data_IF_222975601054
#
_entry.id   IF_222975601054
#
_cell.length_a   1.000
_cell.length_b   1.000
_cell.length_c   1.000
_cell.angle_alpha   90.00
_cell.angle_beta   90.00
_cell.angle_gamma   90.00
#
_symmetry.space_group_name_H-M   'P 1'
#
loop_
_entity.id
_entity.type
_entity.pdbx_description
1 polymer ?
#
# COMPACT_ATOMS: atom_id res chain seq x y z
N UNK A 1 -40.26 20.05 -45.17
CA UNK A 1 -39.94 18.64 -44.20
C UNK A 1 -39.17 19.22 -43.00
N UNK A 2 -39.99 19.40 -41.74
CA UNK A 2 -39.38 19.32 -40.31
C UNK A 2 -38.27 18.92 -39.75
N UNK A 3 -36.84 19.33 -40.70
CA UNK A 3 -35.31 18.85 -40.71
C UNK A 3 -35.15 19.23 -38.72
N UNK A 4 -35.71 19.88 -37.88
CA UNK A 4 -35.45 20.52 -36.83
C UNK A 4 -35.90 19.54 -35.43
N UNK A 5 -36.57 18.47 -35.73
CA UNK A 5 -36.78 17.03 -34.60
C UNK A 5 -36.09 16.31 -34.97
N UNK A 6 -35.50 15.78 -35.96
CA UNK A 6 -34.71 14.99 -36.54
C UNK A 6 -33.18 14.97 -36.09
N UNK A 7 -32.64 15.87 -35.97
CA UNK A 7 -31.16 16.47 -35.27
C UNK A 7 -31.23 16.81 -34.09
N UNK A 8 -32.34 16.94 -33.14
CA UNK A 8 -31.83 17.04 -31.47
C UNK A 8 -32.06 15.28 -31.62
N UNK A 9 -32.71 14.55 -31.79
CA UNK A 9 -32.57 13.35 -31.61
C UNK A 9 -31.55 12.34 -32.08
N UNK A 10 -30.29 12.56 -32.78
CA UNK A 10 -29.04 12.05 -32.80
C UNK A 10 -28.00 12.72 -31.89
N UNK A 11 -28.18 13.70 -30.89
CA UNK A 11 -27.97 14.21 -29.32
C UNK A 11 -28.00 12.98 -28.79
N UNK A 12 -29.22 12.48 -28.51
CA UNK A 12 -29.60 11.89 -27.43
C UNK A 12 -28.42 10.21 -27.84
N UNK A 13 -27.96 10.08 -28.98
CA UNK A 13 -27.57 8.82 -29.01
C UNK A 13 -26.04 8.86 -28.08
N UNK A 14 -25.76 7.61 -27.39
CA UNK A 14 -24.82 7.05 -26.82
C UNK A 14 -23.56 7.59 -27.65
N UNK A 15 -23.02 6.90 -28.71
CA UNK A 15 -21.79 7.34 -29.11
C UNK A 15 -21.09 9.30 -29.33
N UNK A 16 -22.75 9.87 -29.39
CA UNK A 16 -22.30 11.22 -29.45
C UNK A 16 -22.56 11.75 -27.58
N UNK A 17 -23.39 11.71 -27.63
CA UNK A 17 -22.92 11.58 -25.85
C UNK A 17 -21.99 11.10 -25.01
N UNK A 18 -20.85 10.36 -25.93
CA UNK A 18 -19.66 9.57 -25.24
C UNK A 18 -18.40 10.55 -25.86
N UNK A 19 -18.74 11.35 -27.16
CA UNK A 19 -17.43 12.21 -27.45
C UNK A 19 -17.53 12.94 -27.03
N UNK A 20 -15.68 13.23 -27.16
CA UNK A 20 -15.14 14.15 -26.17
C UNK A 20 -15.08 15.45 -27.16
N UNK A 21 -14.93 15.44 -28.53
CA UNK A 21 -15.22 16.37 -29.52
C UNK A 21 -16.30 16.49 -30.37
N UNK A 22 -17.52 17.02 -29.83
CA UNK A 22 -18.55 17.21 -30.74
C UNK A 22 -19.11 18.67 -31.77
N UNK A 23 -18.44 18.83 -33.15
CA UNK A 23 -19.02 19.89 -33.90
C UNK A 23 -20.11 19.40 -34.95
N UNK A 24 -21.34 20.05 -34.57
CA UNK A 24 -22.41 19.76 -35.81
C UNK A 24 -22.65 21.29 -36.49
N UNK A 25 -22.69 20.70 -37.79
CA UNK A 25 -22.96 21.32 -38.93
C UNK A 25 -24.26 21.40 -39.68
N UNK A 26 -24.93 22.81 -39.49
CA UNK A 26 -26.31 22.81 -40.39
C UNK A 26 -25.99 23.78 -41.76
N UNK A 27 -26.67 23.10 -42.70
CA UNK A 27 -26.25 23.78 -43.85
C UNK A 27 -27.11 24.84 -43.92
N UNK A 28 -26.56 26.68 -44.41
CA UNK A 28 -27.57 27.69 -43.91
C UNK A 28 -27.54 28.42 -45.62
N UNK A 29 -28.64 28.25 -45.94
CA UNK A 29 -28.49 28.81 -47.33
C UNK A 29 -28.78 29.78 -47.90
N UNK A 30 -28.86 31.19 -47.79
CA UNK A 30 -28.57 32.40 -48.19
C UNK A 30 -27.58 33.25 -49.33
N UNK A 31 -28.48 32.35 -50.71
CA UNK A 31 -27.75 33.00 -51.83
C UNK A 31 -27.09 32.25 -52.57
N UNK A 32 -26.01 32.77 -53.24
CA UNK A 32 -24.61 31.73 -53.83
C UNK A 32 -23.81 30.89 -53.22
N UNK A 33 -24.09 31.45 -52.02
CA UNK A 33 -22.77 30.72 -51.31
C UNK A 33 -23.34 29.26 -50.20
N UNK A 34 -23.06 27.98 -50.40
CA UNK A 34 -22.69 27.38 -49.37
C UNK A 34 -22.34 27.65 -48.12
N UNK A 35 -23.11 28.46 -46.80
CA UNK A 35 -22.29 28.66 -46.16
C UNK A 35 -23.29 27.68 -44.83
N UNK A 36 -22.56 27.16 -43.45
CA UNK A 36 -22.39 25.82 -42.24
C UNK A 36 -22.64 26.77 -41.51
N UNK A 37 -23.64 26.49 -40.29
CA UNK A 37 -23.89 26.85 -39.19
C UNK A 37 -22.99 26.33 -38.41
N UNK A 38 -22.29 26.12 -37.54
CA UNK A 38 -21.56 25.52 -36.45
C UNK A 38 -21.95 25.38 -35.27
N UNK A 39 -22.79 24.31 -34.61
CA UNK A 39 -23.41 24.37 -33.63
C UNK A 39 -22.58 23.30 -32.47
N UNK A 40 -22.71 23.25 -31.09
CA UNK A 40 -22.08 22.93 -29.83
C UNK A 40 -23.46 22.51 -29.12
N UNK A 41 -22.92 21.42 -28.24
CA UNK A 41 -24.02 20.77 -27.63
C UNK A 41 -23.74 21.22 -26.25
N UNK A 42 -24.00 21.35 -25.12
CA UNK A 42 -24.60 21.38 -23.88
C UNK A 42 -25.38 20.44 -23.34
N UNK A 43 -24.47 19.03 -22.75
CA UNK A 43 -25.67 18.47 -22.17
C UNK A 43 -26.68 18.63 -20.99
N UNK A 44 -26.27 19.45 -19.74
CA UNK A 44 -27.10 19.70 -19.08
C UNK A 44 -27.84 21.02 -18.97
N UNK A 45 -27.48 22.17 -20.08
CA UNK A 45 -28.63 23.01 -20.14
C UNK A 45 -29.83 22.69 -20.58
N UNK A 46 -30.46 23.52 -20.35
CA UNK A 46 -31.92 23.62 -20.38
C UNK A 46 -32.29 24.03 -21.99
N UNK A 47 -31.11 24.83 -23.00
CA UNK A 47 -31.41 24.72 -24.16
C UNK A 47 -29.88 24.35 -24.72
N UNK A 48 -29.81 22.75 -24.90
CA UNK A 48 -28.52 22.14 -25.16
C UNK A 48 -27.31 22.73 -26.27
N UNK A 49 -28.64 23.12 -27.46
CA UNK A 49 -27.69 23.61 -28.65
C UNK A 49 -27.82 24.88 -28.51
N UNK A 50 -26.42 25.10 -28.56
CA UNK A 50 -25.75 26.63 -28.67
C UNK A 50 -25.24 26.95 -30.45
N UNK A 51 -25.53 27.96 -31.44
CA UNK A 51 -24.67 28.17 -32.00
C UNK A 51 -23.29 29.15 -31.89
N UNK A 52 -22.49 28.60 -32.62
CA UNK A 52 -21.26 29.15 -32.30
C UNK A 52 -21.05 30.31 -33.23
N UNK A 53 -20.71 30.05 -34.54
CA UNK A 53 -21.02 31.01 -35.58
C UNK A 53 -20.92 30.16 -36.82
N UNK A 54 -20.99 30.95 -37.87
CA UNK A 54 -20.57 30.81 -39.51
C UNK A 54 -19.63 29.87 -39.72
N UNK A 55 -19.21 28.78 -40.73
CA UNK A 55 -18.26 28.33 -40.75
C UNK A 55 -17.12 28.96 -41.84
N UNK A 56 -16.37 29.48 -41.29
CA UNK A 56 -15.17 30.48 -41.75
C UNK A 56 -13.64 29.88 -41.02
N UNK A 57 -12.70 29.48 -42.36
CA UNK A 57 -11.59 29.57 -42.59
C UNK A 57 -10.73 30.09 -41.51
N UNK A 58 -10.72 31.78 -41.30
CA UNK A 58 -10.71 32.44 -40.96
C UNK A 58 -10.96 32.68 -39.25
N UNK A 59 -11.88 32.20 -38.96
CA UNK A 59 -12.35 32.04 -37.73
C UNK A 59 -11.71 30.85 -36.60
N UNK A 60 -12.07 29.73 -37.00
CA UNK A 60 -11.44 28.61 -36.73
C UNK A 60 -10.13 28.22 -37.12
N UNK A 61 -9.43 28.66 -36.06
CA UNK A 61 -7.64 28.36 -36.31
C UNK A 61 -7.18 27.59 -35.12
N UNK A 62 -7.42 27.22 -34.93
CA UNK A 62 -7.66 25.90 -33.44
C UNK A 62 -8.53 25.42 -33.27
N UNK A 63 -8.52 23.71 -32.68
CA UNK A 63 -9.23 22.94 -32.37
C UNK A 63 -10.15 23.48 -31.52
N UNK A 64 -9.42 24.09 -30.70
CA UNK A 64 -10.03 24.27 -29.47
C UNK A 64 -11.36 25.42 -29.64
N UNK A 65 -11.20 26.20 -30.57
CA UNK A 65 -12.51 26.91 -31.56
C UNK A 65 -13.51 26.16 -31.48
N UNK A 66 -13.35 25.04 -32.15
CA UNK A 66 -14.08 24.19 -33.18
C UNK A 66 -14.91 23.43 -31.95
N UNK A 67 -13.66 22.72 -30.62
CA UNK A 67 -14.31 21.61 -29.83
C UNK A 67 -13.88 22.16 -28.80
N UNK A 68 -15.23 22.92 -28.33
CA UNK A 68 -15.34 23.67 -26.88
C UNK A 68 -15.38 22.60 -25.71
N UNK A 69 -14.81 23.06 -24.69
CA UNK A 69 -15.50 22.20 -22.81
C UNK A 69 -16.69 21.53 -23.09
N UNK A 70 -17.54 20.67 -23.29
CA UNK A 70 -18.67 21.02 -23.14
C UNK A 70 -19.80 20.52 -21.98
N UNK A 71 -18.41 20.55 -20.64
CA UNK A 71 -19.23 20.04 -19.87
C UNK A 71 -18.34 21.23 -18.24
N UNK A 72 -18.14 22.60 -18.32
CA UNK A 72 -18.26 22.95 -17.90
C UNK A 72 -18.96 23.67 -16.52
N UNK A 73 -19.97 23.07 -16.62
CA UNK A 73 -21.29 22.86 -15.60
C UNK A 73 -22.03 21.91 -15.49
N UNK A 74 -22.37 21.21 -14.47
CA UNK A 74 -23.84 20.46 -14.86
C UNK A 74 -24.72 20.98 -14.67
N UNK A 75 -25.36 22.46 -14.06
CA UNK A 75 -26.20 22.89 -14.02
C UNK A 75 -27.41 22.63 -12.72
N UNK A 76 -26.71 21.95 -11.64
CA UNK A 76 -27.22 21.94 -10.77
C UNK A 76 -28.05 20.00 -10.98
N UNK A 77 -27.25 19.36 -11.91
CA UNK A 77 -28.00 17.73 -11.80
C UNK A 77 -27.86 17.18 -10.71
N UNK A 78 -28.46 16.10 -10.47
CA UNK A 78 -28.65 15.26 -9.37
C UNK A 78 -27.88 13.72 -9.79
N UNK A 79 -26.77 13.64 -9.35
CA UNK A 79 -26.09 12.47 -9.73
C UNK A 79 -26.32 11.10 -9.21
N UNK A 80 -27.25 9.80 -9.32
CA UNK A 80 -27.24 9.01 -8.73
C UNK A 80 -25.95 7.85 -8.42
N UNK A 81 -25.23 7.92 -7.10
CA UNK A 81 -23.80 6.78 -6.99
C UNK A 81 -24.40 5.49 -6.70
N UNK A 82 -23.69 4.45 -7.26
CA UNK A 82 -23.68 3.48 -6.91
C UNK A 82 -22.40 3.39 -5.82
N UNK A 83 -22.28 2.87 -4.37
CA UNK A 83 -21.78 3.28 -3.61
C UNK A 83 -22.24 1.78 -2.70
N UNK A 84 -21.33 1.61 -1.68
CA UNK A 84 -21.57 0.85 -0.11
C UNK A 84 -20.18 1.36 0.39
N UNK A 85 -21.10 1.89 1.88
CA UNK A 85 -20.59 2.10 2.43
C UNK A 85 -20.24 1.46 3.72
N UNK A 86 -19.27 0.61 3.28
CA UNK A 86 -18.86 -0.49 3.93
C UNK A 86 -16.90 -0.74 3.33
N UNK A 87 -15.74 0.64 3.21
CA UNK A 87 -14.98 0.75 2.72
C UNK A 87 -13.96 1.63 3.41
N UNK A 88 -13.97 1.74 4.72
CA UNK A 88 -12.92 2.65 5.70
C UNK A 88 -11.44 2.72 4.86
N UNK A 89 -10.94 3.85 5.00
CA UNK A 89 -11.53 5.17 5.65
C UNK A 89 -12.15 5.92 4.12
N UNK A 90 -12.68 5.25 2.93
CA UNK A 90 -12.84 6.51 1.65
C UNK A 90 -14.95 6.48 2.04
N UNK A 91 -15.42 5.74 2.20
CA UNK A 91 -17.03 5.57 2.24
C UNK A 91 -17.39 4.37 3.14
N UNK A 92 -17.40 5.18 4.39
CA UNK A 92 -18.22 4.31 5.96
C UNK A 92 -19.43 5.48 6.41
N UNK A 93 -20.16 4.25 7.41
CA UNK A 93 -21.03 4.79 8.18
C UNK A 93 -20.14 5.35 9.72
N UNK A 94 -20.36 5.98 9.90
CA UNK A 94 -19.47 6.49 11.85
C UNK A 94 -20.22 5.51 12.93
N UNK A 95 -21.48 5.23 13.01
CA UNK A 95 -22.10 4.56 13.94
C UNK A 95 -22.96 3.71 12.72
N UNK A 96 -23.56 2.41 13.56
CA UNK A 96 -24.18 1.36 12.16
C UNK A 96 -25.66 2.01 11.89
N UNK A 97 -26.15 2.79 12.99
CA UNK A 97 -27.52 3.45 12.30
C UNK A 97 -27.76 4.83 11.88
N UNK A 98 -26.32 5.17 11.77
CA UNK A 98 -26.61 6.43 10.52
C UNK A 98 -27.20 6.32 9.32
N UNK A 99 -27.40 7.83 8.98
CA UNK A 99 -28.63 7.98 7.87
C UNK A 99 -27.34 8.84 6.46
N UNK A 100 -26.21 8.84 7.03
CA UNK A 100 -25.12 9.26 5.91
C UNK A 100 -23.85 8.72 5.82
N UNK A 101 -23.62 8.38 4.59
CA UNK A 101 -22.59 7.78 4.70
C UNK A 101 -20.90 8.98 4.50
N UNK A 102 -20.03 8.38 5.46
CA UNK A 102 -18.97 9.89 5.26
C UNK A 102 -17.70 9.32 4.93
N UNK A 103 -16.53 10.10 4.33
CA UNK A 103 -15.44 9.46 4.00
C UNK A 103 -14.32 10.40 3.30
N UNK A 104 -13.35 9.97 2.77
CA UNK A 104 -12.30 10.64 2.48
C UNK A 104 -12.96 11.04 0.59
N UNK A 105 -13.56 9.93 -0.10
CA UNK A 105 -14.10 10.17 -0.92
C UNK A 105 -15.34 10.57 -1.45
N UNK A 106 -16.08 10.81 -0.70
CA UNK A 106 -17.10 11.78 -0.24
C UNK A 106 -17.10 12.79 -0.30
N UNK A 107 -16.16 13.28 0.54
CA UNK A 107 -15.69 14.84 0.97
C UNK A 107 -15.01 14.91 -1.07
N UNK A 108 -14.34 14.42 -1.13
CA UNK A 108 -13.30 14.55 -2.80
C UNK A 108 -14.59 14.89 -3.87
N UNK A 109 -15.84 13.83 -3.69
CA UNK A 109 -16.62 14.41 -4.63
C UNK A 109 -17.59 15.92 -4.20
N UNK A 110 -17.43 15.68 -2.95
CA UNK A 110 -18.58 17.41 -2.76
C UNK A 110 -17.55 18.35 -2.69
N UNK A 111 -16.13 18.72 -3.01
CA UNK A 111 -15.55 19.44 -3.77
C UNK A 111 -15.30 19.60 -4.85
N UNK A 112 -15.42 18.57 -6.13
CA UNK A 112 -15.80 18.26 -7.56
C UNK A 112 -17.34 18.91 -7.31
N UNK A 113 -18.51 18.21 -6.87
CA UNK A 113 -19.80 19.18 -7.04
C UNK A 113 -19.64 20.09 -6.52
N UNK A 114 -19.62 21.23 -5.88
CA UNK A 114 -19.37 22.75 -5.71
C UNK A 114 -18.58 23.41 -6.53
N UNK A 115 -17.63 22.48 -7.79
CA UNK A 115 -16.60 23.19 -9.07
C UNK A 115 -17.35 23.51 -10.14
N UNK A 116 -18.41 22.01 -10.25
CA UNK A 116 -18.64 21.68 -11.55
C UNK A 116 -20.64 21.79 -11.44
N UNK A 117 -21.19 22.27 -10.04
CA UNK A 117 -22.31 22.54 -9.47
C UNK A 117 -23.33 21.30 -9.90
N UNK A 118 -23.06 20.34 -9.54
CA UNK A 118 -23.75 18.80 -9.42
C UNK A 118 -24.33 18.68 -7.73
N UNK A 119 -25.50 18.08 -7.60
CA UNK A 119 -25.64 17.48 -6.31
C UNK A 119 -25.57 15.71 -6.39
N UNK A 120 -25.77 15.40 -5.35
CA UNK A 120 -25.72 13.43 -5.47
C UNK A 120 -25.95 12.77 -4.45
N UNK A 121 -26.84 11.75 -5.01
CA UNK A 121 -27.42 10.71 -4.01
C UNK A 121 -26.56 9.84 -3.89
N UNK A 122 -26.25 8.94 -2.26
CA UNK A 122 -25.31 8.29 -1.61
C UNK A 122 -26.38 6.73 -1.86
N UNK A 123 -25.91 5.95 -2.73
CA UNK A 123 -26.41 4.62 -2.12
C UNK A 123 -25.39 3.86 -1.06
N UNK A 124 -26.40 3.37 0.08
CA UNK A 124 -25.80 3.18 1.22
C UNK A 124 -24.92 1.79 1.46
N UNK A 125 -25.68 0.94 0.23
CA UNK A 125 -25.50 -0.59 0.35
C UNK A 125 -26.16 -1.34 -0.88
N UNK A 126 -25.22 -1.91 -1.48
CA UNK A 126 -25.79 -2.70 -2.96
C UNK A 126 -26.87 -4.07 -2.70
N UNK A 127 -27.49 -4.13 -3.20
CA UNK A 127 -28.66 -5.47 -3.64
C UNK A 127 -28.02 -6.44 -3.19
N UNK A 128 -26.82 -6.63 -4.23
CA UNK A 128 -26.15 -8.12 -3.93
C UNK A 128 -25.02 -7.91 -2.87
N UNK A 129 -24.88 -7.03 -2.07
CA UNK A 129 -23.57 -6.87 -1.24
C UNK A 129 -22.50 -7.28 -1.84
N UNK A 130 -21.99 -7.29 -2.91
CA UNK A 130 -20.75 -6.65 -4.01
C UNK A 130 -20.38 -6.06 -3.76
N UNK A 131 -19.12 -6.17 -4.28
CA UNK A 131 -18.19 -4.31 -4.97
C UNK A 131 -18.65 -4.15 -6.64
N UNK A 132 -18.48 -5.80 -7.30
CA UNK A 132 -18.65 -5.88 -8.28
C UNK A 132 -17.73 -6.59 -9.08
N UNK A 133 -18.14 -7.50 -9.82
CA UNK A 133 -17.22 -8.74 -10.52
C UNK A 133 -17.86 -9.23 -11.80
N UNK A 134 -17.15 -9.28 -12.83
CA UNK A 134 -17.55 -9.89 -14.03
C UNK A 134 -18.04 -11.45 -13.50
N UNK A 135 -19.14 -12.12 -13.39
CA UNK A 135 -19.41 -13.21 -12.67
C UNK A 135 -20.42 -13.96 -14.25
N UNK A 136 -19.96 -15.13 -14.75
CA UNK A 136 -21.16 -15.41 -15.79
C UNK A 136 -21.43 -14.57 -17.15
N UNK A 137 -20.50 -13.38 -17.38
CA UNK A 137 -20.57 -12.69 -18.03
C UNK A 137 -21.80 -11.26 -18.02
N UNK A 138 -21.52 -11.88 -16.89
CA UNK A 138 -22.60 -9.92 -16.20
C UNK A 138 -22.15 -9.49 -14.98
N UNK A 139 -21.67 -8.15 -14.81
CA UNK A 139 -21.57 -7.93 -13.60
C UNK A 139 -22.23 -7.17 -12.38
N UNK A 140 -21.98 -7.60 -11.58
CA UNK A 140 -22.40 -7.90 -10.22
C UNK A 140 -22.03 -6.32 -9.21
N UNK A 141 -22.55 -6.12 -7.97
CA UNK A 141 -22.42 -5.23 -7.27
C UNK A 141 -22.62 -3.90 -7.31
N UNK A 142 -21.78 -2.98 -7.03
CA UNK A 142 -21.99 -1.22 -7.65
C UNK A 142 -21.52 -1.35 -9.29
N UNK A 143 -21.04 -1.61 -10.16
CA UNK A 143 -20.82 -2.00 -11.12
C UNK A 143 -22.05 -2.31 -11.19
N UNK A 144 -22.63 -3.88 -11.54
CA UNK A 144 -24.03 -3.89 -11.91
C UNK A 144 -25.09 -3.08 -12.05
N UNK A 145 -24.97 -2.41 -10.70
CA UNK A 145 -25.98 -1.07 -10.69
C UNK A 145 -25.75 0.03 -11.52
N UNK A 146 -24.40 -0.09 -12.20
CA UNK A 146 -24.02 1.16 -12.96
C UNK A 146 -24.35 0.81 -14.41
N UNK A 147 -24.64 -0.24 -14.36
CA UNK A 147 -25.16 -1.39 -15.55
C UNK A 147 -26.60 -0.68 -15.61
N UNK A 148 -27.06 -1.71 -15.08
CA UNK A 148 -28.29 -1.87 -14.91
C UNK A 148 -29.48 -1.26 -14.04
N UNK A 149 -28.76 -0.56 -13.13
CA UNK A 149 -29.72 0.25 -11.80
C UNK A 149 -29.40 1.89 -12.13
N UNK A 150 -29.64 1.78 -13.27
CA UNK A 150 -29.73 3.86 -13.49
C UNK A 150 -28.66 4.31 -12.45
N UNK A 151 -27.68 4.04 -11.75
CA UNK A 151 -26.43 4.63 -11.55
C UNK A 151 -25.52 5.08 -12.38
N UNK A 152 -25.34 6.66 -12.04
CA UNK A 152 -24.67 7.38 -13.11
C UNK A 152 -22.84 7.42 -12.92
N UNK A 153 -22.64 7.35 -11.24
CA UNK A 153 -20.84 7.33 -11.15
C UNK A 153 -20.82 6.08 -10.02
N UNK A 154 -20.08 5.51 -10.16
CA UNK A 154 -19.62 4.16 -9.10
C UNK A 154 -18.44 5.32 -8.22
N UNK A 155 -18.84 4.85 -6.61
CA UNK A 155 -17.57 5.47 -5.64
C UNK A 155 -17.37 4.63 -4.88
N UNK A 156 -15.82 4.00 -4.91
CA UNK A 156 -15.71 3.11 -3.99
C UNK A 156 -13.93 2.95 -4.09
N UNK A 157 -13.18 2.35 -3.02
CA UNK A 157 -12.14 2.07 -3.80
C UNK A 157 -11.96 0.95 -4.55
N UNK A 158 -11.83 1.37 -6.07
CA UNK A 158 -12.14 0.16 -6.91
C UNK A 158 -10.65 -0.37 -7.16
N UNK A 159 -9.77 -1.10 -7.14
CA UNK A 159 -8.57 -1.61 -8.04
C UNK A 159 -8.89 -2.09 -9.80
N UNK A 160 -8.49 -0.74 -10.28
CA UNK A 160 -8.48 -0.94 -12.42
C UNK A 160 -7.55 -2.63 -12.78
N UNK A 161 -8.45 -3.32 -13.06
CA UNK A 161 -8.44 -4.25 -13.69
C UNK A 161 -8.92 -4.57 -15.05
N UNK A 162 -8.40 -5.53 -15.81
CA UNK A 162 -8.46 -5.97 -17.27
C UNK A 162 -9.95 -5.37 -17.80
N UNK A 163 -10.88 -6.41 -17.04
CA UNK A 163 -12.46 -6.42 -17.24
C UNK A 163 -13.10 -5.00 -16.84
N UNK A 164 -12.62 -4.55 -15.67
CA UNK A 164 -13.21 -3.62 -15.75
C UNK A 164 -12.76 -1.96 -16.28
N UNK A 165 -11.20 -2.28 -16.64
CA UNK A 165 -10.94 -1.23 -17.95
C UNK A 165 -11.73 -1.46 -19.11
N UNK A 166 -12.06 -2.84 -19.75
CA UNK A 166 -12.82 -3.08 -20.73
C UNK A 166 -13.81 -2.71 -20.89
N UNK A 167 -14.92 -2.91 -19.69
CA UNK A 167 -16.22 -2.34 -19.94
C UNK A 167 -16.83 -0.97 -19.86
N UNK A 168 -15.99 0.01 -18.78
CA UNK A 168 -15.92 1.03 -18.06
C UNK A 168 -14.97 1.78 -18.22
N UNK A 169 -15.60 3.39 -18.10
CA UNK A 169 -14.55 4.22 -17.93
C UNK A 169 -13.92 4.84 -16.67
N UNK A 170 -12.88 4.90 -16.33
CA UNK A 170 -12.45 4.92 -14.86
C UNK A 170 -11.66 6.91 -15.04
N UNK A 171 -12.14 7.12 -13.75
CA UNK A 171 -11.17 8.29 -13.58
C UNK A 171 -9.61 8.22 -13.54
N UNK A 172 -8.74 9.31 -13.38
CA UNK A 172 -7.30 9.19 -12.95
C UNK A 172 -7.20 8.66 -11.59
N UNK A 173 -6.61 7.53 -11.51
CA UNK A 173 -6.14 6.65 -10.42
C UNK A 173 -5.61 8.16 -9.47
N UNK A 174 -6.26 8.22 -8.03
CA UNK A 174 -6.05 9.17 -7.13
C UNK A 174 -5.41 8.86 -5.69
N UNK A 175 -5.39 7.43 -5.77
CA UNK A 175 -4.40 6.55 -4.93
C UNK A 175 -4.33 5.42 -5.23
N UNK A 176 -3.36 5.04 -4.64
CA UNK A 176 -2.07 3.67 -4.80
C UNK A 176 -2.18 2.94 -3.88
N UNK A 177 -2.33 1.54 -3.56
CA UNK A 177 -2.51 0.80 -2.91
C UNK A 177 -1.66 -0.61 -3.62
N UNK A 178 -1.00 -1.11 -2.48
CA UNK A 178 -0.19 -2.55 -2.71
C UNK A 178 -0.52 -4.00 -1.89
N UNK A 179 -0.10 -4.51 -2.35
CA UNK A 179 -0.94 -6.12 -2.09
C UNK A 179 0.09 -6.66 -1.00
N UNK A 180 -0.59 -6.75 0.47
CA UNK A 180 0.04 -7.45 1.48
C UNK A 180 -0.47 -8.94 1.94
N UNK A 181 0.39 -9.41 3.30
CA UNK A 181 -0.03 -10.26 4.36
C UNK A 181 0.05 -9.61 5.62
N UNK A 182 -1.38 -10.26 6.33
CA UNK A 182 -1.24 -9.94 7.72
C UNK A 182 -1.04 -11.39 8.17
N UNK A 183 0.14 -11.45 8.93
CA UNK A 183 0.28 -12.49 9.57
C UNK A 183 0.73 -12.10 11.54
N UNK A 184 -0.06 -13.20 12.16
CA UNK A 184 -0.12 -12.71 13.90
C UNK A 184 1.44 -12.59 14.14
N UNK A 185 1.74 -11.56 15.08
CA UNK A 185 3.00 -11.55 15.49
C UNK A 185 3.67 -12.50 16.65
N UNK A 186 4.39 -13.35 16.41
CA UNK A 186 4.88 -14.15 17.27
C UNK A 186 5.49 -13.79 18.68
N UNK A 187 5.35 -13.62 19.79
CA UNK A 187 5.30 -13.64 21.10
C UNK A 187 6.85 -13.43 21.40
N UNK A 188 7.84 -13.10 21.71
CA UNK A 188 9.01 -12.79 22.56
C UNK A 188 9.48 -14.17 22.82
N UNK A 189 10.57 -13.90 22.60
CA UNK A 189 11.81 -15.11 23.06
C UNK A 189 11.62 -15.56 24.71
N UNK A 190 11.33 -16.78 24.66
CA UNK A 190 11.15 -17.00 26.72
C UNK A 190 12.17 -16.37 26.98
N UNK A 191 12.02 -15.90 28.20
CA UNK A 191 12.90 -15.36 29.45
C UNK A 191 14.32 -15.61 29.58
N UNK A 192 14.62 -17.14 29.81
CA UNK A 192 15.40 -18.02 30.21
C UNK A 192 16.18 -18.26 28.99
N UNK A 193 15.71 -18.24 27.62
CA UNK A 193 17.08 -18.13 26.74
C UNK A 193 18.00 -17.18 26.27
N UNK A 194 17.12 -16.16 27.59
CA UNK A 194 18.29 -14.37 27.55
C UNK A 194 19.60 -15.11 27.84
N UNK A 195 19.87 -15.95 28.79
CA UNK A 195 21.46 -16.47 29.39
C UNK A 195 22.03 -17.04 27.45
N UNK A 196 21.52 -17.72 26.78
CA UNK A 196 22.58 -18.07 26.31
C UNK A 196 22.62 -17.26 24.72
N UNK A 197 21.36 -17.04 24.52
CA UNK A 197 21.41 -15.55 23.13
C UNK A 197 22.16 -14.79 22.93
N UNK A 198 23.15 -14.29 24.11
CA UNK A 198 23.89 -13.20 23.58
C UNK A 198 25.34 -13.69 22.93
N UNK A 199 25.90 -14.44 22.74
CA UNK A 199 26.20 -15.14 21.92
C UNK A 199 26.15 -16.21 20.89
N UNK A 200 26.41 -16.59 19.69
CA UNK A 200 26.40 -17.08 18.59
C UNK A 200 26.91 -18.61 19.11
N UNK A 201 26.24 -20.02 18.59
CA UNK A 201 26.64 -21.36 19.29
C UNK A 201 28.34 -21.34 18.79
N UNK A 202 28.78 -20.71 17.48
CA UNK A 202 29.86 -21.02 16.87
C UNK A 202 30.99 -20.10 18.28
N UNK A 203 30.71 -19.17 18.95
CA UNK A 203 31.24 -18.22 20.06
C UNK A 203 31.30 -19.11 21.26
N UNK A 204 30.48 -19.99 21.72
CA UNK A 204 30.39 -20.90 22.79
C UNK A 204 31.26 -21.87 22.78
N UNK A 205 30.95 -22.57 21.53
CA UNK A 205 32.52 -23.51 21.21
C UNK A 205 33.69 -22.86 21.28
N UNK A 206 33.70 -21.60 20.87
CA UNK A 206 35.37 -21.31 20.32
C UNK A 206 35.85 -20.95 22.39
N UNK A 207 34.80 -20.17 22.97
CA UNK A 207 35.38 -20.26 24.14
C UNK A 207 35.47 -20.80 24.98
N UNK A 208 34.71 -22.30 24.94
CA UNK A 208 35.13 -23.36 25.58
C UNK A 208 36.53 -24.03 24.38
N UNK A 209 36.86 -24.04 23.66
CA UNK A 209 37.85 -24.73 22.96
C UNK A 209 39.09 -23.80 23.56
N UNK A 210 39.20 -22.46 22.87
CA UNK A 210 40.20 -21.62 24.14
C UNK A 210 40.16 -22.02 25.60
N UNK A 211 39.68 -22.12 26.11
CA UNK A 211 39.54 -22.68 27.49
C UNK A 211 40.16 -23.45 27.67
N UNK A 212 40.20 -24.86 26.99
CA UNK A 212 40.85 -26.21 26.91
C UNK A 212 42.11 -25.68 26.61
N UNK A 213 42.50 -25.34 25.50
CA UNK A 213 43.81 -24.89 25.07
C UNK A 213 44.83 -24.24 25.61
N UNK A 214 44.30 -23.17 26.69
CA UNK A 214 44.77 -22.10 27.83
C UNK A 214 45.15 -23.48 28.91
N UNK A 215 44.61 -24.16 29.54
CA UNK A 215 44.44 -25.11 30.58
C UNK A 215 45.33 -26.40 30.07
N UNK A 216 45.26 -26.73 28.47
CA UNK A 216 46.11 -27.70 28.65
C UNK A 216 47.98 -26.89 28.39
N UNK A 217 48.31 -25.86 27.69
CA UNK A 217 49.00 -24.83 28.15
C UNK A 217 49.42 -24.68 29.28
N UNK A 218 48.70 -24.35 30.19
CA UNK A 218 49.10 -23.97 31.22
C UNK A 218 49.79 -25.42 32.15
N UNK A 219 49.58 -26.43 31.72
CA UNK A 219 50.01 -28.05 32.32
C UNK A 219 51.19 -28.23 31.52
N UNK A 220 51.45 -27.89 30.03
CA UNK A 220 52.38 -28.55 29.41
C UNK A 220 53.34 -27.20 29.46
N UNK A 221 53.74 -26.49 29.98
CA UNK A 221 54.39 -25.23 29.39
C UNK A 221 55.30 -25.52 30.78
N UNK A 222 55.10 -25.90 32.27
CA UNK A 222 56.03 -25.94 33.43
C UNK A 222 56.78 -27.25 33.38
N UNK A 223 56.11 -28.58 32.45
CA UNK A 223 56.71 -29.88 32.40
C UNK A 223 57.83 -29.89 31.65
N UNK A 224 57.58 -29.05 30.58
CA UNK A 224 58.66 -28.62 28.92
C UNK A 224 59.68 -27.84 29.91
N UNK A 225 59.39 -26.60 30.94
CA UNK A 225 60.90 -25.76 31.54
C UNK A 225 61.35 -26.87 32.36
N UNK A 226 60.86 -28.11 32.97
CA UNK A 226 61.03 -28.63 33.92
C UNK A 226 61.74 -27.86 35.74
N UNK A 227 60.25 -27.56 36.35
CA UNK A 227 60.22 -26.88 36.89
C UNK A 227 59.66 -27.61 38.10
N UNK A 228 60.72 -28.34 39.00
CA UNK A 228 60.52 -28.73 40.23
C UNK A 228 59.09 -29.05 41.24
N UNK A 229 58.11 -28.07 41.52
CA UNK A 229 57.15 -27.97 42.41
C UNK A 229 56.05 -27.36 41.56
N UNK A 230 55.39 -27.46 40.80
CA UNK A 230 54.39 -27.03 40.25
C UNK A 230 52.82 -27.71 40.73
N UNK A 231 51.92 -27.20 41.21
CA UNK A 231 50.63 -27.63 41.68
C UNK A 231 49.73 -27.29 40.44
N UNK A 232 49.79 -28.17 39.70
CA UNK A 232 48.47 -28.15 38.32
C UNK A 232 47.01 -28.23 38.62
N UNK A 233 46.55 -28.43 40.19
CA UNK A 233 45.34 -28.22 39.96
C UNK A 233 44.98 -26.95 40.33
N UNK A 234 45.74 -26.12 40.84
CA UNK A 234 46.00 -24.81 41.07
C UNK A 234 46.37 -24.12 39.67
N UNK A 235 46.97 -24.15 39.11
CA UNK A 235 47.11 -23.82 37.60
C UNK A 235 45.57 -23.80 36.66
N UNK A 236 44.85 -24.75 36.99
CA UNK A 236 44.12 -25.11 35.97
C UNK A 236 42.84 -24.85 36.57
N UNK A 237 42.42 -24.33 38.00
CA UNK A 237 41.85 -23.58 38.89
C UNK A 237 42.37 -22.52 38.46
N UNK A 238 43.02 -21.91 38.14
CA UNK A 238 43.62 -20.04 37.47
C UNK A 238 42.90 -19.77 36.34
N UNK A 239 42.84 -20.47 35.45
CA UNK A 239 42.46 -20.67 33.99
C UNK A 239 41.16 -20.55 34.43
N UNK A 240 40.24 -21.33 35.05
CA UNK A 240 38.99 -21.05 34.95
C UNK A 240 38.30 -19.94 35.92
N UNK A 241 38.82 -19.05 36.94
CA UNK A 241 38.73 -17.95 37.68
C UNK A 241 38.88 -17.26 36.83
N UNK A 242 39.60 -16.71 35.68
CA UNK A 242 39.66 -15.85 34.22
C UNK A 242 38.25 -15.94 34.05
N UNK A 243 37.55 -16.69 33.42
CA UNK A 243 36.63 -17.04 33.09
C UNK A 243 34.87 -16.36 34.01
N UNK A 244 35.54 -16.77 35.43
CA UNK A 244 34.67 -16.39 36.63
C UNK A 244 34.74 -14.97 37.01
N UNK A 245 35.71 -14.35 36.40
CA UNK A 245 36.50 -12.87 36.75
C UNK A 245 36.62 -12.56 38.19
N UNK A 246 37.51 -13.75 38.76
CA UNK A 246 38.14 -13.90 40.08
C UNK A 246 39.76 -13.29 39.92
N UNK A 247 39.48 -12.34 41.01
CA UNK A 247 40.83 -12.02 40.79
C UNK A 247 42.23 -12.92 41.30
N UNK A 248 43.11 -13.11 40.61
CA UNK A 248 44.40 -14.38 40.24
C UNK A 248 45.80 -13.51 40.86
N UNK A 249 46.73 -14.07 41.64
CA UNK A 249 48.08 -13.35 41.77
C UNK A 249 48.79 -14.35 40.27
N UNK A 250 49.04 -13.39 39.74
CA UNK A 250 49.72 -13.64 38.16
C UNK A 250 51.73 -13.58 38.34
N UNK A 251 52.00 -14.49 40.01
CA UNK A 251 53.33 -14.06 39.63
C UNK A 251 53.69 -15.23 38.80
N UNK A 252 54.74 -14.99 38.14
CA UNK A 252 55.91 -16.09 37.41
C UNK A 252 54.82 -16.73 35.98
N UNK A 253 54.02 -16.24 35.83
CA UNK A 253 52.83 -16.48 34.33
C UNK A 253 52.44 -15.57 33.77
N UNK A 254 53.20 -14.51 33.12
CA UNK A 254 52.74 -13.19 32.38
C UNK A 254 52.06 -13.87 31.21
N UNK A 255 52.26 -14.56 30.51
CA UNK A 255 51.30 -15.12 29.56
C UNK A 255 50.01 -15.52 29.97
N UNK A 256 49.71 -15.65 30.68
CA UNK A 256 48.17 -15.85 31.59
C UNK A 256 47.36 -14.56 31.93
N UNK A 257 48.14 -13.64 32.09
CA UNK A 257 47.61 -11.99 31.67
C UNK A 257 46.64 -11.57 30.40
N UNK A 258 47.56 -12.36 29.66
CA UNK A 258 46.90 -11.79 28.17
C UNK A 258 45.40 -13.16 27.94
N UNK A 259 45.48 -14.04 29.05
CA UNK A 259 44.36 -14.75 29.07
C UNK A 259 42.82 -14.20 29.75
N UNK A 260 43.72 -13.55 30.85
CA UNK A 260 42.69 -13.10 31.65
C UNK A 260 42.34 -11.42 31.49
N UNK A 261 43.19 -10.65 30.81
CA UNK A 261 42.56 -10.21 30.10
C UNK A 261 41.43 -9.63 28.76
N UNK A 262 41.69 -11.00 28.03
CA UNK A 262 40.69 -11.71 27.12
C UNK A 262 39.36 -11.87 28.14
N UNK A 263 39.34 -13.14 29.33
CA UNK A 263 37.61 -13.53 29.77
C UNK A 263 37.35 -12.08 30.58
N UNK A 264 38.44 -10.89 30.45
CA UNK A 264 37.36 -9.55 30.80
C UNK A 264 36.45 -9.48 29.63
N UNK A 265 37.20 -8.83 28.42
CA UNK A 265 36.41 -8.42 27.17
C UNK A 265 35.42 -8.95 26.96
N UNK A 266 35.42 -10.76 26.96
CA UNK A 266 34.87 -11.67 27.03
C UNK A 266 33.89 -11.76 27.93
N UNK A 267 33.62 -11.55 29.17
CA UNK A 267 32.99 -11.32 30.05
C UNK A 267 31.95 -10.28 30.06
N UNK A 268 32.63 -8.94 29.84
CA UNK A 268 32.04 -7.57 29.73
C UNK A 268 30.85 -7.62 28.69
N UNK A 269 31.40 -7.81 27.60
CA UNK A 269 30.37 -8.24 26.34
C UNK A 269 29.64 -8.70 26.51
N UNK A 270 29.78 -10.23 27.12
CA UNK A 270 29.12 -10.77 27.02
C UNK A 270 27.11 -10.60 28.05
N UNK A 271 27.87 -9.52 29.54
CA UNK A 271 26.91 -8.57 30.45
C UNK A 271 26.47 -7.99 29.94
N UNK A 272 26.97 -7.11 28.86
CA UNK A 272 26.23 -5.85 28.37
C UNK A 272 25.29 -6.17 27.21
N UNK A 273 25.66 -7.36 26.20
CA UNK A 273 24.59 -7.82 25.67
C UNK A 273 23.43 -8.39 26.39
N UNK A 274 23.94 -9.33 27.49
CA UNK A 274 22.20 -10.01 28.24
C UNK A 274 21.70 -8.69 28.92
N UNK A 275 22.15 -7.41 29.60
CA UNK A 275 21.50 -6.34 29.94
C UNK A 275 20.64 -5.79 28.82
N UNK A 276 21.26 -5.93 27.61
CA UNK A 276 20.39 -5.54 25.93
C UNK A 276 18.97 -6.41 25.50
N UNK A 277 19.30 -7.89 25.84
CA UNK A 277 18.29 -8.24 26.02
C UNK A 277 17.22 -8.75 27.12
N UNK A 278 17.84 -8.03 28.01
CA UNK A 278 16.95 -8.09 29.44
C UNK A 278 16.02 -6.54 29.52
N UNK A 279 16.44 -5.41 28.52
CA UNK A 279 15.84 -4.28 28.38
C UNK A 279 14.74 -4.46 27.64
N UNK A 280 15.01 -4.95 26.17
CA UNK A 280 14.52 -4.99 25.01
C UNK A 280 14.24 -6.53 24.18
N UNK A 281 12.81 -6.98 24.83
CA UNK A 281 12.56 -8.23 24.17
C UNK A 281 12.95 -8.37 22.82
N UNK A 282 13.32 -9.69 22.76
CA UNK A 282 13.59 -10.50 21.04
C UNK A 282 12.85 -11.78 20.48
N UNK A 283 12.00 -10.55 19.08
CA UNK A 283 10.90 -11.62 18.31
C UNK A 283 11.80 -12.87 17.96
N UNK A 284 11.19 -13.59 17.23
CA UNK A 284 11.79 -14.35 16.16
C UNK A 284 11.68 -13.84 15.17
N UNK A 285 12.49 -14.81 13.79
CA UNK A 285 12.40 -13.72 12.31
C UNK A 285 11.02 -14.19 12.30
N UNK A 286 10.56 -13.28 11.51
CA UNK A 286 9.32 -12.95 11.24
C UNK A 286 9.11 -13.69 9.34
N UNK A 287 8.46 -14.31 8.77
CA UNK A 287 8.36 -14.12 7.40
C UNK A 287 7.79 -12.63 6.98
N UNK A 288 8.56 -11.89 5.95
CA UNK A 288 8.70 -11.37 5.39
C UNK A 288 8.45 -11.14 3.71
N UNK A 289 8.59 -11.73 3.58
CA UNK A 289 8.44 -12.08 1.91
C UNK A 289 7.12 -13.25 1.57
N UNK A 290 6.14 -13.03 0.81
CA UNK A 290 5.70 -13.71 -0.07
C UNK A 290 6.25 -15.06 -0.73
N UNK A 291 7.47 -15.45 -0.79
CA UNK A 291 8.23 -16.64 -1.12
C UNK A 291 8.42 -17.13 0.31
N UNK A 292 8.85 -16.55 1.41
CA UNK A 292 8.67 -17.56 2.57
C UNK A 292 7.19 -17.84 2.90
N UNK A 293 6.26 -17.18 2.73
CA UNK A 293 5.11 -17.25 2.96
C UNK A 293 4.66 -18.64 2.25
N UNK A 294 4.79 -18.73 1.20
CA UNK A 294 4.64 -19.69 0.47
C UNK A 294 5.59 -21.13 0.81
N UNK A 295 6.67 -21.46 1.15
CA UNK A 295 7.41 -22.39 1.77
C UNK A 295 7.08 -22.94 2.94
N UNK A 296 6.41 -21.60 3.39
CA UNK A 296 5.70 -22.12 4.79
C UNK A 296 4.49 -23.15 5.17
N UNK A 297 4.58 -23.52 5.97
CA UNK A 297 3.29 -24.72 5.90
C UNK A 297 1.92 -24.02 6.18
N UNK A 298 2.00 -22.72 6.58
CA UNK A 298 0.87 -21.69 6.67
C UNK A 298 -0.05 -21.95 5.61
N UNK A 299 -1.27 -22.32 5.41
CA UNK A 299 -2.80 -22.34 4.35
C UNK A 299 -3.43 -21.43 4.73
N UNK A 300 -3.72 -20.20 3.97
CA UNK A 300 -5.21 -19.82 3.76
C UNK A 300 -6.34 -20.16 3.64
#
# INVERSE_FOLDING_TARGET
>A
MNVTQSSVSILDHEVVQRSKHLALLQPFNKGAMNTFIVLTSFPFRAQPLVVMSLWDKTLFRSDTDLFLERHPNMEGATLRLGSWCDDYPFIYLREPNDDQCIGASLDTLTLIAAKLNFSYEVQKETQDRNWGALENGRWTGMLGDLVYNNKHLVINLFLVNYDRWRDFDTTYPYHAEGFGFLAPLPPPIPQWKSITYPFTGIMWLTMIACTLIVALLSTLLPVVMEKDSVDYARLILMVYGGILRQAVQLRGVEWLAAWWLSCIIITTAYTTNLVAFLTVPVYPTRMETVAELAQSHLRL
#
